data_IF_101418626723
#
_entry.id   IF_101418626723
#
_cell.length_a   1.000
_cell.length_b   1.000
_cell.length_c   1.000
_cell.angle_alpha   90.00
_cell.angle_beta   90.00
_cell.angle_gamma   90.00
#
_symmetry.space_group_name_H-M   'P 1'
#
loop_
_entity.id
_entity.type
_entity.pdbx_description
1 polymer ?
#
# COMPACT_ATOMS: atom_id res chain seq x y z
N UNK A 1 -15.29 24.19 -97.54
CA UNK A 1 -14.24 24.34 -96.79
C UNK A 1 -14.45 24.25 -95.64
N UNK A 2 -14.05 23.06 -94.73
CA UNK A 2 -14.26 22.71 -92.74
C UNK A 2 -13.29 23.17 -92.65
N UNK A 3 -13.99 23.80 -91.43
CA UNK A 3 -13.09 24.59 -90.08
C UNK A 3 -12.33 23.04 -89.34
N UNK A 4 -11.35 22.68 -89.84
CA UNK A 4 -10.39 21.58 -88.97
C UNK A 4 -10.34 22.56 -87.60
N UNK A 5 -11.04 21.91 -86.65
CA UNK A 5 -11.30 21.80 -85.32
C UNK A 5 -10.37 20.66 -84.08
N UNK A 6 -9.13 21.70 -83.96
CA UNK A 6 -8.11 21.83 -83.20
C UNK A 6 -8.06 19.94 -82.51
N UNK A 7 -8.36 18.90 -83.37
CA UNK A 7 -8.39 17.84 -82.48
C UNK A 7 -7.54 17.56 -80.98
N UNK A 8 -6.26 17.84 -81.62
CA UNK A 8 -5.13 17.54 -80.41
C UNK A 8 -5.92 18.47 -79.09
N UNK A 9 -5.87 19.49 -79.05
CA UNK A 9 -6.66 20.41 -77.80
C UNK A 9 -8.31 19.63 -77.36
N UNK A 10 -8.79 18.99 -77.72
CA UNK A 10 -9.92 18.20 -77.22
C UNK A 10 -9.65 16.33 -77.09
N UNK A 11 -8.85 16.10 -77.18
CA UNK A 11 -7.96 14.90 -77.14
C UNK A 11 -7.21 15.22 -75.44
N UNK A 12 -6.38 16.22 -75.69
CA UNK A 12 -5.66 16.47 -74.83
C UNK A 12 -6.58 16.70 -73.14
N UNK A 13 -7.63 17.64 -73.34
CA UNK A 13 -8.53 17.69 -72.14
C UNK A 13 -9.14 16.42 -71.75
N UNK A 14 -9.77 15.66 -73.11
CA UNK A 14 -10.57 14.27 -72.72
C UNK A 14 -9.56 13.49 -71.73
N UNK A 15 -8.18 13.47 -72.37
CA UNK A 15 -7.03 12.08 -71.57
C UNK A 15 -6.58 13.29 -70.19
N UNK A 16 -7.05 14.29 -70.06
CA UNK A 16 -7.15 14.50 -68.58
C UNK A 16 -8.19 14.88 -67.94
N UNK A 17 -9.46 15.27 -68.33
CA UNK A 17 -10.53 14.46 -67.68
C UNK A 17 -10.59 12.34 -67.41
N UNK A 18 -10.33 12.28 -68.33
CA UNK A 18 -10.06 10.54 -68.18
C UNK A 18 -8.95 10.23 -66.91
N UNK A 19 -7.81 10.80 -67.05
CA UNK A 19 -6.66 10.38 -66.06
C UNK A 19 -7.29 11.23 -64.98
N UNK A 20 -8.23 12.00 -64.31
CA UNK A 20 -8.70 12.67 -63.20
C UNK A 20 -9.70 12.01 -62.91
N UNK A 21 -10.64 11.03 -63.37
CA UNK A 21 -11.76 10.27 -62.91
C UNK A 21 -10.71 8.64 -62.71
N UNK A 22 -10.06 8.82 -63.87
CA UNK A 22 -9.32 6.89 -63.00
C UNK A 22 -8.72 7.63 -62.08
N UNK A 23 -8.05 8.24 -61.80
CA UNK A 23 -7.27 9.09 -60.19
C UNK A 23 -8.17 8.99 -59.05
N UNK A 24 -9.42 9.13 -59.32
CA UNK A 24 -10.16 9.59 -57.90
C UNK A 24 -11.01 8.22 -58.03
N UNK A 25 -11.25 7.06 -58.93
CA UNK A 25 -11.53 5.77 -58.66
C UNK A 25 -11.40 4.82 -58.27
N UNK A 26 -9.72 5.10 -57.46
CA UNK A 26 -8.31 4.55 -57.19
C UNK A 26 -8.75 5.06 -55.57
N UNK A 27 -8.56 6.35 -55.14
CA UNK A 27 -9.27 6.69 -53.73
C UNK A 27 -10.32 6.01 -53.60
N UNK A 28 -11.62 6.07 -53.90
CA UNK A 28 -12.41 5.39 -53.39
C UNK A 28 -12.79 4.11 -53.19
N UNK A 29 -11.60 3.19 -54.01
CA UNK A 29 -11.39 1.60 -53.41
C UNK A 29 -10.61 1.52 -52.55
N UNK A 30 -9.97 2.46 -52.10
CA UNK A 30 -9.24 2.23 -50.67
C UNK A 30 -9.64 1.77 -49.49
N UNK A 31 -11.92 2.41 -49.28
CA UNK A 31 -12.55 2.22 -48.21
C UNK A 31 -13.59 0.85 -48.40
N UNK A 32 -12.75 0.03 -49.01
CA UNK A 32 -13.94 -1.17 -48.92
C UNK A 32 -12.98 -3.03 -48.93
N UNK A 33 -12.25 -2.78 -47.82
CA UNK A 33 -11.09 -4.15 -48.00
C UNK A 33 -11.09 -4.04 -46.02
N UNK A 34 -12.52 -4.79 -45.66
CA UNK A 34 -11.93 -5.03 -44.21
C UNK A 34 -11.27 -6.51 -45.08
N UNK A 35 -9.77 -6.94 -44.55
CA UNK A 35 -9.22 -8.26 -44.77
C UNK A 35 -9.49 -8.76 -43.43
N UNK A 36 -10.03 -9.45 -42.83
CA UNK A 36 -9.94 -10.39 -41.94
C UNK A 36 -8.98 -10.83 -42.13
N UNK A 37 -7.52 -10.58 -41.54
CA UNK A 37 -6.57 -11.17 -41.25
C UNK A 37 -6.82 -12.40 -40.03
N UNK A 38 -7.40 -13.33 -40.27
CA UNK A 38 -7.44 -14.46 -39.51
C UNK A 38 -6.25 -14.97 -38.92
N UNK A 39 -5.65 -14.24 -37.52
CA UNK A 39 -4.43 -14.88 -37.13
C UNK A 39 -5.47 -15.61 -36.09
N UNK A 40 -5.09 -16.55 -35.53
CA UNK A 40 -5.76 -17.58 -34.63
C UNK A 40 -5.28 -16.74 -33.03
N UNK A 41 -6.11 -15.88 -32.71
CA UNK A 41 -6.17 -15.66 -31.32
C UNK A 41 -6.96 -16.73 -30.37
N UNK A 42 -6.46 -17.49 -29.54
CA UNK A 42 -7.01 -18.80 -28.59
C UNK A 42 -7.96 -17.31 -27.66
N UNK A 43 -9.56 -18.11 -28.02
CA UNK A 43 -10.51 -17.76 -27.36
C UNK A 43 -10.55 -17.80 -25.76
N UNK A 44 -10.23 -16.07 -25.56
CA UNK A 44 -10.16 -16.05 -23.89
C UNK A 44 -11.22 -16.12 -23.53
N UNK A 45 -12.45 -16.65 -23.90
CA UNK A 45 -13.51 -16.49 -23.30
C UNK A 45 -13.61 -18.17 -22.51
N UNK A 46 -12.91 -19.25 -23.53
CA UNK A 46 -13.12 -20.26 -22.59
C UNK A 46 -11.93 -20.28 -21.64
N UNK A 47 -10.77 -19.77 -21.69
CA UNK A 47 -9.67 -19.87 -20.65
C UNK A 47 -9.87 -19.26 -19.62
N UNK A 48 -10.52 -18.11 -19.58
CA UNK A 48 -11.29 -17.45 -18.57
C UNK A 48 -11.96 -18.30 -17.57
N UNK A 49 -12.74 -19.30 -18.83
CA UNK A 49 -13.62 -20.14 -17.77
C UNK A 49 -13.21 -21.16 -17.31
N UNK A 50 -12.14 -21.72 -17.70
CA UNK A 50 -11.45 -23.02 -17.29
C UNK A 50 -10.93 -22.63 -16.09
N UNK A 51 -10.17 -21.70 -15.56
CA UNK A 51 -9.48 -20.90 -14.48
C UNK A 51 -10.55 -20.70 -13.88
N UNK A 52 -11.69 -20.24 -14.01
CA UNK A 52 -12.61 -19.85 -12.96
C UNK A 52 -13.51 -21.44 -12.73
N UNK A 53 -13.93 -22.38 -13.23
CA UNK A 53 -14.08 -23.55 -12.91
C UNK A 53 -13.13 -24.23 -12.13
N UNK A 54 -11.74 -24.53 -12.58
CA UNK A 54 -10.43 -24.89 -11.64
C UNK A 54 -10.83 -24.14 -10.52
N UNK A 55 -10.81 -23.00 -10.14
CA UNK A 55 -10.63 -22.31 -8.61
C UNK A 55 -12.29 -22.49 -7.69
N UNK A 56 -13.34 -22.65 -8.43
CA UNK A 56 -14.18 -23.34 -7.66
C UNK A 56 -13.74 -24.69 -6.86
N UNK A 57 -13.86 -25.57 -8.32
CA UNK A 57 -13.52 -26.85 -7.57
C UNK A 57 -12.52 -27.15 -6.59
N UNK A 58 -11.48 -26.20 -6.31
CA UNK A 58 -9.97 -26.55 -5.52
C UNK A 58 -10.88 -25.98 -3.76
N UNK A 59 -11.72 -24.90 -3.98
CA UNK A 59 -12.51 -23.89 -2.91
C UNK A 59 -13.76 -25.21 -2.36
N UNK A 60 -14.13 -25.98 -2.94
CA UNK A 60 -15.25 -27.08 -2.28
C UNK A 60 -14.52 -27.73 -1.95
N UNK A 61 -13.10 -28.68 -2.95
CA UNK A 61 -12.86 -29.71 -1.96
C UNK A 61 -12.02 -29.18 -0.82
N UNK A 62 -11.43 -28.01 -0.79
CA UNK A 62 -11.27 -27.17 1.00
C UNK A 62 -12.13 -27.32 1.61
N UNK A 63 -13.59 -26.93 1.44
CA UNK A 63 -14.47 -26.92 2.53
C UNK A 63 -14.77 -28.29 3.01
N UNK A 64 -14.98 -29.49 2.03
CA UNK A 64 -15.29 -31.05 2.33
C UNK A 64 -13.75 -31.41 3.44
N UNK A 65 -12.90 -30.91 3.49
CA UNK A 65 -12.11 -31.49 4.14
C UNK A 65 -12.07 -30.74 5.68
N UNK A 66 -12.34 -29.29 5.57
CA UNK A 66 -13.00 -28.95 6.75
C UNK A 66 -14.01 -29.43 7.88
N UNK A 67 -14.88 -30.32 7.19
CA UNK A 67 -15.80 -30.96 7.76
C UNK A 67 -15.33 -32.90 8.71
N UNK A 68 -13.98 -32.66 8.89
CA UNK A 68 -13.17 -33.55 9.70
C UNK A 68 -13.17 -32.89 10.84
N UNK A 69 -13.51 -31.81 11.51
CA UNK A 69 -12.70 -32.00 13.03
C UNK A 69 -12.48 -33.12 13.77
N UNK A 70 -11.16 -32.95 14.17
CA UNK A 70 -10.53 -33.81 15.33
C UNK A 70 -11.67 -33.69 16.41
N UNK A 71 -12.52 -34.01 17.41
CA UNK A 71 -12.74 -33.72 18.61
C UNK A 71 -11.97 -33.31 19.41
N UNK A 72 -11.52 -32.02 19.73
CA UNK A 72 -10.52 -31.86 20.63
C UNK A 72 -10.86 -31.62 22.01
N UNK A 73 -11.00 -32.58 22.93
CA UNK A 73 -11.20 -32.59 24.31
C UNK A 73 -10.80 -31.32 24.87
N UNK A 74 -11.56 -30.66 25.70
CA UNK A 74 -11.69 -29.32 26.50
C UNK A 74 -10.37 -29.86 27.46
N UNK A 75 -9.27 -28.66 28.08
CA UNK A 75 -8.54 -28.48 29.09
C UNK A 75 -8.84 -28.70 30.40
N UNK A 76 -8.65 -30.01 31.05
CA UNK A 76 -9.05 -29.88 32.28
C UNK A 76 -8.34 -29.05 32.97
N UNK A 77 -9.00 -27.81 34.12
CA UNK A 77 -8.01 -27.18 34.85
C UNK A 77 -7.56 -28.17 36.12
N UNK A 78 -6.26 -28.58 36.30
CA UNK A 78 -5.16 -28.80 37.28
C UNK A 78 -5.24 -27.43 38.24
N UNK A 79 -5.84 -28.15 39.51
CA UNK A 79 -5.38 -26.62 40.39
C UNK A 79 -3.76 -26.90 40.47
N UNK A 80 -2.90 -25.69 41.13
CA UNK A 80 -1.74 -25.42 40.91
C UNK A 80 -1.67 -25.72 42.59
N UNK A 81 -0.54 -25.83 43.24
CA UNK A 81 -0.23 -25.71 44.43
C UNK A 81 0.19 -24.66 45.40
N UNK A 82 -0.31 -24.49 46.01
CA UNK A 82 -0.28 -22.83 47.18
C UNK A 82 1.44 -23.03 47.57
N UNK A 83 2.46 -21.87 47.01
CA UNK A 83 3.38 -21.72 47.87
C UNK A 83 3.15 -20.25 49.17
N UNK A 84 2.96 -20.99 49.80
CA UNK A 84 3.14 -19.94 51.03
C UNK A 84 4.55 -18.86 50.83
N UNK A 85 4.16 -17.65 50.70
CA UNK A 85 5.15 -16.90 50.69
C UNK A 85 5.57 -16.01 52.25
N UNK A 86 6.24 -16.43 53.12
CA UNK A 86 6.81 -16.01 54.28
C UNK A 86 7.18 -14.32 54.28
N UNK A 87 6.67 -13.23 54.72
CA UNK A 87 7.33 -11.93 55.14
C UNK A 87 8.67 -11.97 55.60
N UNK A 88 9.62 -11.50 54.75
CA UNK A 88 10.98 -11.39 55.74
C UNK A 88 11.31 -9.92 55.76
N UNK A 89 11.02 -8.57 56.64
CA UNK A 89 11.96 -7.17 56.20
C UNK A 89 12.87 -7.71 56.79
N UNK A 90 13.76 -7.02 55.82
CA UNK A 90 15.39 -6.48 56.31
C UNK A 90 15.32 -5.10 55.86
N UNK A 91 15.66 -4.69 56.73
CA UNK A 91 15.89 -2.82 56.52
C UNK A 91 17.60 -2.95 56.52
N UNK A 92 17.53 -2.31 54.99
CA UNK A 92 19.33 -1.48 54.80
C UNK A 92 19.67 -0.44 56.06
N UNK A 93 20.99 -0.78 56.52
CA UNK A 93 21.87 -0.34 57.27
C UNK A 93 22.75 0.48 56.53
N UNK A 94 22.82 2.00 56.57
CA UNK A 94 23.93 2.68 55.63
C UNK A 94 25.58 1.94 56.39
N UNK A 95 26.73 1.65 55.19
CA UNK A 95 27.96 1.75 55.68
C UNK A 95 28.43 2.42 54.95
N UNK A 96 28.88 3.58 55.33
CA UNK A 96 30.06 4.20 55.22
C UNK A 96 31.77 3.53 54.89
N UNK A 97 32.28 3.77 53.80
CA UNK A 97 33.94 2.80 53.85
C UNK A 97 33.92 4.20 52.95
N UNK A 98 35.04 4.76 53.37
CA UNK A 98 36.26 5.57 52.71
C UNK A 98 37.50 5.16 52.76
N UNK A 99 38.64 5.58 51.87
CA UNK A 99 39.70 5.04 51.82
C UNK A 99 40.32 3.98 51.12
N UNK A 100 41.51 4.70 49.99
CA UNK A 100 42.49 3.93 49.18
C UNK A 100 42.90 4.39 47.83
N UNK A 101 43.22 5.48 48.10
CA UNK A 101 44.13 5.84 46.47
C UNK A 101 45.41 4.91 46.01
N UNK A 102 45.53 5.11 44.69
CA UNK A 102 46.92 4.88 44.36
C UNK A 102 46.50 3.39 42.84
N UNK A 103 46.73 4.07 41.35
CA UNK A 103 47.88 4.78 40.86
C UNK A 103 48.41 4.38 39.92
N UNK A 104 48.19 5.02 38.83
CA UNK A 104 48.90 4.76 37.57
C UNK A 104 48.43 3.27 36.45
N UNK A 105 48.01 4.15 35.56
CA UNK A 105 47.67 3.23 34.04
C UNK A 105 47.23 4.29 33.22
N UNK A 106 48.59 4.51 32.39
CA UNK A 106 47.50 5.71 31.56
C UNK A 106 47.08 4.84 30.26
N UNK A 107 46.13 4.38 30.08
CA UNK A 107 45.91 4.01 28.92
C UNK A 107 45.56 5.22 28.11
N UNK A 108 45.83 5.35 27.10
CA UNK A 108 45.40 6.28 26.15
C UNK A 108 44.61 5.46 25.04
N UNK A 109 43.16 5.02 25.65
CA UNK A 109 42.05 4.42 25.37
C UNK A 109 41.35 5.68 24.49
N UNK A 110 41.45 5.37 22.65
CA UNK A 110 40.49 5.72 22.11
C UNK A 110 38.98 5.77 22.60
N UNK A 111 38.46 6.69 22.72
CA UNK A 111 37.29 7.00 22.96
C UNK A 111 36.18 5.01 22.27
N UNK A 112 35.98 4.44 23.41
CA UNK A 112 35.10 3.63 22.71
C UNK A 112 33.62 4.07 22.34
N UNK A 113 33.17 4.44 21.74
CA UNK A 113 31.74 4.54 21.10
C UNK A 113 30.78 4.83 22.18
N UNK A 114 30.02 5.32 22.82
CA UNK A 114 29.19 4.67 24.03
C UNK A 114 27.68 4.98 22.87
N UNK A 115 26.99 3.88 22.73
CA UNK A 115 25.89 3.71 22.22
C UNK A 115 24.84 4.86 23.14
N UNK A 116 24.68 6.36 22.31
CA UNK A 116 23.83 7.08 22.54
C UNK A 116 22.45 6.36 22.31
N UNK A 117 21.95 6.21 23.53
CA UNK A 117 20.32 5.67 22.78
C UNK A 117 19.43 6.99 22.41
N UNK A 118 18.52 6.09 21.16
CA UNK A 118 17.87 6.65 20.64
C UNK A 118 16.47 6.74 21.47
N UNK A 119 16.70 8.27 21.81
CA UNK A 119 15.29 8.38 22.89
C UNK A 119 13.71 8.02 22.35
N UNK A 120 13.22 8.81 21.11
CA UNK A 120 12.53 8.57 20.08
C UNK A 120 12.66 7.82 19.18
N UNK A 121 12.72 6.63 18.37
CA UNK A 121 12.48 5.47 18.04
C UNK A 121 11.33 4.76 17.74
N UNK A 122 11.22 4.73 16.14
CA UNK A 122 9.77 4.27 15.88
C UNK A 122 9.76 3.70 14.35
N UNK A 123 9.57 2.21 14.19
CA UNK A 123 9.66 1.12 13.04
C UNK A 123 7.87 1.40 12.30
N UNK A 124 7.09 1.28 11.47
CA UNK A 124 5.85 1.22 10.77
C UNK A 124 6.54 -0.58 10.50
N UNK A 125 5.63 -1.51 11.28
CA UNK A 125 6.15 -3.05 10.83
C UNK A 125 4.87 -3.76 10.43
N UNK A 126 3.73 -3.09 10.15
CA UNK A 126 2.67 -3.52 8.90
C UNK A 126 1.57 -1.90 8.73
N UNK A 127 1.10 -2.66 7.38
CA UNK A 127 0.14 -1.82 7.24
C UNK A 127 -1.42 -2.37 6.68
N UNK A 128 -2.40 -1.99 6.45
CA UNK A 128 -3.49 -2.81 5.69
C UNK A 128 -4.52 -1.49 5.60
N UNK A 129 -5.01 -1.46 4.39
CA UNK A 129 -4.86 -2.34 2.93
C UNK A 129 -3.36 -1.57 2.57
N UNK A 130 -2.62 -2.51 2.02
CA UNK A 130 -1.13 -2.26 1.93
C UNK A 130 -1.05 -1.07 0.68
N UNK A 131 -0.18 -0.51 0.20
CA UNK A 131 0.18 0.47 -1.04
C UNK A 131 -0.68 -0.04 -2.20
N UNK A 132 -0.86 0.54 -3.40
CA UNK A 132 -1.47 0.23 -4.69
C UNK A 132 -3.33 0.27 -4.71
N UNK A 133 -3.78 -0.54 -5.45
CA UNK A 133 -4.96 0.17 -6.45
C UNK A 133 -6.06 0.01 -5.33
N UNK A 134 -7.07 1.24 -5.70
CA UNK A 134 -8.37 1.20 -5.24
C UNK A 134 -9.48 1.56 -6.13
N UNK A 135 -10.56 1.48 -5.86
CA UNK A 135 -11.27 1.70 -7.09
C UNK A 135 -11.79 3.33 -6.73
N UNK A 136 -11.69 4.06 -7.34
CA UNK A 136 -12.00 5.48 -7.80
C UNK A 136 -13.54 5.50 -6.82
N UNK A 137 -13.12 7.03 -5.63
CA UNK A 137 -14.38 7.47 -4.87
C UNK A 137 -14.81 6.64 -3.60
N UNK A 138 -13.20 5.34 -3.70
CA UNK A 138 -13.65 4.39 -2.11
C UNK A 138 -13.50 5.16 -0.86
N UNK A 139 -14.02 4.88 0.05
CA UNK A 139 -13.62 5.30 1.35
C UNK A 139 -12.79 4.39 2.12
N UNK A 140 -11.46 4.22 2.56
CA UNK A 140 -10.61 3.08 2.72
C UNK A 140 -10.31 3.70 4.36
N UNK A 141 -10.69 2.88 5.66
CA UNK A 141 -9.98 2.68 6.70
C UNK A 141 -8.45 2.18 6.44
N UNK A 142 -7.46 3.13 6.34
CA UNK A 142 -6.24 2.53 6.09
C UNK A 142 -5.44 2.36 7.71
N UNK A 143 -4.84 1.17 8.02
CA UNK A 143 -4.21 0.79 9.54
C UNK A 143 -2.95 0.68 9.18
N UNK A 144 -1.59 1.41 10.43
CA UNK A 144 -0.66 1.08 10.47
C UNK A 144 -0.28 0.04 11.89
N UNK A 145 0.93 -0.08 11.91
CA UNK A 145 1.46 -0.58 12.95
C UNK A 145 2.50 -0.31 13.46
N UNK A 146 2.88 0.70 13.98
CA UNK A 146 3.74 1.72 14.95
C UNK A 146 4.63 0.41 16.04
N UNK A 147 5.10 0.39 15.77
CA UNK A 147 6.49 -0.44 16.87
C UNK A 147 7.92 0.76 17.49
N UNK A 148 7.82 1.22 19.25
CA UNK A 148 8.11 2.12 19.36
C UNK A 148 9.61 0.98 19.93
N UNK A 149 10.72 1.94 19.33
CA UNK A 149 12.02 1.34 18.92
C UNK A 149 12.90 2.22 20.11
N UNK A 150 12.27 2.95 20.43
CA UNK A 150 12.82 3.86 21.15
C UNK A 150 12.64 3.60 22.96
N UNK A 151 13.44 4.34 23.81
CA UNK A 151 13.57 4.31 24.69
C UNK A 151 12.57 5.23 26.10
N UNK A 152 11.74 6.25 25.32
CA UNK A 152 10.90 7.14 25.87
C UNK A 152 9.35 6.47 25.57
N UNK A 153 8.36 5.86 26.45
CA UNK A 153 7.04 5.19 26.17
C UNK A 153 6.28 6.40 25.71
N UNK A 154 5.92 6.36 24.64
CA UNK A 154 5.20 7.38 23.64
C UNK A 154 3.45 6.98 24.95
N UNK A 155 2.94 8.27 25.53
CA UNK A 155 1.95 8.68 26.33
C UNK A 155 0.43 8.84 25.20
N UNK A 156 -0.30 8.47 25.82
CA UNK A 156 -2.22 8.89 25.58
C UNK A 156 -2.15 10.27 25.80
N UNK A 157 -2.31 10.57 24.93
CA UNK A 157 -3.19 12.04 24.91
C UNK A 157 -2.05 13.22 25.25
N UNK A 158 -1.07 12.67 24.85
CA UNK A 158 0.08 13.85 25.00
C UNK A 158 1.22 13.38 22.93
N UNK A 159 0.80 12.02 22.78
CA UNK A 159 1.31 11.96 21.65
C UNK A 159 0.35 11.50 20.61
N UNK A 160 0.65 12.12 19.98
CA UNK A 160 -0.69 12.53 18.63
C UNK A 160 -0.11 12.47 17.01
N UNK A 161 -0.54 12.21 16.10
CA UNK A 161 -0.42 11.97 14.97
C UNK A 161 -1.19 13.28 13.67
N UNK A 162 -0.49 13.66 13.05
CA UNK A 162 -0.92 14.36 12.12
C UNK A 162 -0.46 14.44 10.64
N UNK A 163 -0.99 15.17 9.70
CA UNK A 163 -1.31 15.21 8.68
C UNK A 163 0.10 16.20 8.67
N UNK A 164 0.93 15.72 6.92
CA UNK A 164 2.24 16.69 7.14
C UNK A 164 2.48 17.11 5.74
N UNK A 165 1.37 16.92 4.66
CA UNK A 165 1.26 17.17 3.36
C UNK A 165 1.17 16.02 1.97
N UNK A 166 1.72 16.34 1.11
CA UNK A 166 1.01 15.45 -0.23
C UNK A 166 -0.46 16.06 -0.84
N UNK A 167 -1.00 14.71 -0.82
CA UNK A 167 -2.96 15.12 -0.87
C UNK A 167 -3.58 14.92 0.50
N UNK A 168 -4.57 16.15 0.48
CA UNK A 168 -5.18 15.79 1.53
C UNK A 168 -6.50 14.88 1.35
N UNK A 169 -6.52 13.75 2.04
CA UNK A 169 -7.21 12.80 1.13
C UNK A 169 -8.02 12.21 3.10
N UNK A 170 -8.25 12.63 3.95
CA UNK A 170 -8.73 12.73 5.16
C UNK A 170 -9.66 13.58 5.62
N UNK A 171 -10.98 13.38 6.91
CA UNK A 171 -11.95 14.75 6.82
C UNK A 171 -10.72 15.11 8.39
N UNK A 172 -10.16 14.70 8.76
CA UNK A 172 -9.61 15.02 9.94
C UNK A 172 -7.88 14.76 9.73
N UNK A 173 -7.22 15.78 10.49
CA UNK A 173 -5.89 16.05 10.05
C UNK A 173 -4.95 15.75 11.61
N UNK A 174 -5.52 15.07 12.71
CA UNK A 174 -4.77 15.19 14.24
C UNK A 174 -5.56 14.39 14.48
N UNK A 175 -4.89 13.10 15.32
CA UNK A 175 -5.16 11.94 16.15
C UNK A 175 -4.28 11.79 17.32
N UNK A 176 -4.63 11.73 18.41
CA UNK A 176 -3.82 11.69 19.90
C UNK A 176 -4.14 9.89 19.64
N UNK A 177 -2.79 9.31 20.69
CA UNK A 177 -3.29 7.99 20.65
C UNK A 177 -3.37 7.68 21.98
N UNK A 178 -4.74 6.55 21.73
CA UNK A 178 -5.21 6.25 23.05
C UNK A 178 -4.93 5.45 24.01
N UNK A 179 -3.58 4.63 24.02
CA UNK A 179 -3.11 4.27 24.71
C UNK A 179 -1.59 4.38 25.09
N UNK A 180 -1.12 4.12 26.39
CA UNK A 180 0.37 4.31 26.24
C UNK A 180 1.58 2.92 25.26
N UNK A 181 1.89 3.51 24.90
CA UNK A 181 3.14 2.39 24.36
C UNK A 181 4.80 2.75 24.58
N UNK A 182 4.86 1.16 25.45
CA UNK A 182 6.20 0.86 26.00
C UNK A 182 7.38 0.86 25.26
N UNK A 183 8.72 0.69 25.44
CA UNK A 183 9.23 0.48 24.65
C UNK A 183 9.22 -1.01 23.85
N UNK A 184 9.41 -0.89 22.70
CA UNK A 184 9.24 -2.57 22.23
C UNK A 184 7.72 -3.15 21.80
N UNK A 185 6.83 -1.76 22.45
CA UNK A 185 5.45 -2.38 21.73
C UNK A 185 5.00 -1.61 20.82
N UNK A 186 4.03 -2.19 20.29
CA UNK A 186 3.36 -1.80 19.45
C UNK A 186 1.98 -1.02 19.47
N UNK A 187 1.31 -0.04 18.39
CA UNK A 187 0.59 0.44 18.88
C UNK A 187 -0.45 0.69 17.46
N UNK A 188 -1.58 0.44 16.61
CA UNK A 188 -2.43 0.87 15.53
C UNK A 188 -3.10 1.65 15.56
N UNK A 189 -2.50 2.76 14.84
CA UNK A 189 -3.31 3.89 13.86
C UNK A 189 -3.80 3.61 12.97
N UNK A 190 -5.00 4.39 13.11
CA UNK A 190 -6.04 4.40 11.33
C UNK A 190 -6.67 6.24 10.74
N UNK A 191 -6.55 6.13 9.84
CA UNK A 191 -6.69 6.82 9.12
C UNK A 191 -7.70 6.47 8.07
N UNK A 192 -8.92 7.35 8.30
CA UNK A 192 -9.96 7.39 7.29
C UNK A 192 -9.61 8.21 5.84
N UNK A 193 -9.13 7.41 4.57
CA UNK A 193 -8.82 7.80 3.58
C UNK A 193 -10.35 7.62 2.28
N UNK A 194 -10.40 9.00 1.73
CA UNK A 194 -11.29 9.21 1.10
C UNK A 194 -10.57 9.22 -0.46
N UNK A 195 -10.21 8.04 -1.39
CA UNK A 195 -9.58 8.12 -2.49
C UNK A 195 -10.66 8.90 -3.57
N UNK A 196 -9.67 9.78 -4.55
CA UNK A 196 -10.58 10.57 -5.20
C UNK A 196 -11.16 9.87 -6.13
N UNK A 197 -12.36 10.15 -6.91
CA UNK A 197 -12.56 10.19 -8.55
C UNK A 197 -12.31 10.35 -9.24
N UNK A 198 -11.02 11.08 -9.27
CA UNK A 198 -10.20 11.33 -10.51
C UNK A 198 -9.13 10.19 -11.09
N UNK A 199 -8.98 9.64 -11.84
CA UNK A 199 -7.57 8.79 -12.33
C UNK A 199 -6.37 9.16 -12.22
N UNK A 200 -5.41 8.24 -11.35
CA UNK A 200 -3.98 9.07 -10.89
C UNK A 200 -3.91 8.07 -10.21
N UNK A 201 -2.48 8.81 -9.11
CA UNK A 201 -1.62 8.27 -8.19
C UNK A 201 -1.31 9.21 -7.44
N UNK A 202 -1.95 9.22 -5.96
CA UNK A 202 -2.02 10.08 -4.75
C UNK A 202 -1.18 9.58 -3.40
N UNK A 203 -0.81 10.39 -2.84
CA UNK A 203 -0.51 9.62 -1.47
C UNK A 203 -0.78 11.15 -0.40
N UNK A 204 -1.12 10.26 0.64
CA UNK A 204 -1.25 11.25 1.78
C UNK A 204 0.02 10.86 2.83
N UNK A 205 0.94 11.65 3.63
CA UNK A 205 1.75 11.73 4.57
C UNK A 205 1.20 12.35 6.14
N UNK A 206 1.71 11.17 6.94
CA UNK A 206 1.46 11.70 8.38
C UNK A 206 2.89 11.22 9.16
N UNK A 207 2.95 11.77 9.81
CA UNK A 207 4.13 11.97 11.38
C UNK A 207 3.39 12.03 12.45
N UNK A 208 3.75 10.93 13.54
CA UNK A 208 3.45 11.03 15.13
C UNK A 208 4.47 11.79 15.41
N UNK A 209 4.03 12.14 16.33
CA UNK A 209 4.49 13.85 17.20
C UNK A 209 5.09 13.21 18.70
N UNK A 210 6.10 14.06 18.77
CA UNK A 210 6.20 13.18 21.10
C UNK A 210 5.50 14.68 21.40
N UNK A 211 6.22 14.59 22.81
CA UNK A 211 5.23 15.35 23.59
C UNK A 211 6.18 16.98 23.88
N UNK A 212 7.29 16.59 22.98
CA UNK A 212 8.18 17.92 22.66
C UNK A 212 7.57 18.47 21.68
N UNK A 213 6.82 18.38 20.37
CA UNK A 213 6.34 18.67 19.21
C UNK A 213 6.99 18.26 18.21
N UNK A 214 8.22 17.34 18.54
CA UNK A 214 8.66 16.62 17.43
C UNK A 214 8.28 15.81 16.94
N UNK A 215 8.39 15.66 15.02
CA UNK A 215 7.95 14.62 14.29
C UNK A 215 8.68 13.62 14.47
N UNK A 216 8.82 12.42 14.37
CA UNK A 216 9.58 10.81 14.91
C UNK A 216 9.44 9.74 14.00
N UNK A 217 8.05 10.01 13.60
CA UNK A 217 7.99 8.43 12.72
C UNK A 217 6.82 8.67 11.38
N UNK A 218 7.42 8.67 10.45
CA UNK A 218 6.75 8.92 8.97
C UNK A 218 6.03 7.94 8.73
N UNK A 219 4.99 7.81 8.88
CA UNK A 219 3.93 6.89 7.48
C UNK A 219 3.11 7.61 6.76
N UNK A 220 2.70 6.52 5.69
CA UNK A 220 2.09 6.96 4.42
C UNK A 220 1.24 6.02 3.90
N UNK A 221 0.13 6.35 2.87
CA UNK A 221 -0.75 5.71 2.19
C UNK A 221 -0.22 6.24 1.03
N UNK A 222 -0.08 5.11 0.21
CA UNK A 222 0.35 5.35 -1.59
C UNK A 222 -0.92 4.59 -2.28
N UNK A 223 -1.83 5.59 -2.88
CA UNK A 223 -3.24 4.73 -3.71
C UNK A 223 -2.63 5.13 -5.23
N UNK A 224 -2.84 4.19 -6.11
CA UNK A 224 -3.07 4.24 -7.50
C UNK A 224 -4.86 3.79 -7.89
N UNK A 225 -5.51 4.68 -8.27
CA UNK A 225 -6.66 4.84 -8.47
C UNK A 225 -7.67 4.00 -9.90
N UNK A 226 -8.13 3.18 -9.86
CA UNK A 226 -8.31 2.08 -11.05
C UNK A 226 -10.31 2.43 -10.94
N UNK A 227 -10.27 2.17 -12.20
CA UNK A 227 -11.61 2.67 -12.53
C UNK A 227 -12.55 1.60 -11.86
N UNK A 228 -13.88 2.17 -11.71
CA UNK A 228 -15.45 1.02 -11.09
C UNK A 228 -15.05 -0.13 -12.36
N UNK A 229 -15.61 -1.32 -12.29
CA UNK A 229 -16.30 -1.98 -13.21
C UNK A 229 -17.45 -1.40 -13.92
N UNK A 230 -17.92 -1.76 -14.84
CA UNK A 230 -18.70 -0.74 -16.29
C UNK A 230 -19.76 -2.06 -15.72
N UNK A 231 -21.20 -1.73 -15.31
CA UNK A 231 -21.99 -2.59 -15.54
C UNK A 231 -22.10 -3.34 -16.92
N UNK A 232 -22.21 -4.72 -16.55
CA UNK A 232 -22.47 -5.79 -17.94
C UNK A 232 -24.46 -4.99 -18.64
N UNK A 233 -24.43 -4.54 -19.67
CA UNK A 233 -25.69 -4.54 -20.04
C UNK A 233 -26.19 -6.00 -20.18
N UNK A 234 -27.72 -5.61 -19.48
CA UNK A 234 -28.74 -6.73 -20.05
C UNK A 234 -29.35 -6.87 -21.17
#
# INVERSE_FOLDING_TARGET
MLPGGDWRYVMKRSMMMVSLLLLLGIVFSACTQQAESQEATPDLGAVKTQAVLTAVSQMTADAEAVAEEPTQELPTITPLPTKDTQVTVVAPTATKAASGGGGGTTYTGSPVPTWTPVVYGCEVVGQTPLDGNQYVGADVDVYWTLKNVGTATWKAGTYYYHWTGYEDLSPSHMFYLQNDVAPYETVQVMIDVHVPITIGQYRTQWYLVNDNGEEFCGFYYYVNTVALPTATPD
#
